data_IF_319815914530
#
_entry.id   IF_319815914530
#
_cell.length_a   1.000
_cell.length_b   1.000
_cell.length_c   1.000
_cell.angle_alpha   90.00
_cell.angle_beta   90.00
_cell.angle_gamma   90.00
#
_symmetry.space_group_name_H-M   'P 1'
#
loop_
_entity.id
_entity.type
_entity.pdbx_description
1 polymer ?
#
# COMPACT_ATOMS: atom_id res chain seq x y z
N UNK A 1 0.22 -4.76 -10.99
CA UNK A 1 0.90 -6.07 -10.28
C UNK A 1 -0.45 -6.25 -9.05
N UNK A 2 -0.33 -7.53 -8.81
CA UNK A 2 -0.91 -8.31 -7.56
C UNK A 2 0.12 -8.62 -6.42
N UNK A 3 0.33 -7.89 -5.26
CA UNK A 3 0.90 -8.54 -3.89
C UNK A 3 0.75 -9.84 -3.47
N UNK A 4 1.15 -10.97 -3.51
CA UNK A 4 0.75 -12.09 -2.46
C UNK A 4 0.08 -11.93 -1.56
N UNK A 5 0.58 -11.01 -0.54
CA UNK A 5 -0.29 -10.68 0.46
C UNK A 5 -1.77 -9.61 0.49
N UNK A 6 -2.18 -9.49 -0.92
CA UNK A 6 -3.23 -8.55 -0.54
C UNK A 6 -4.53 -9.61 -0.92
N UNK A 7 -5.21 -9.06 -0.11
CA UNK A 7 -7.30 -9.51 -0.07
C UNK A 7 -7.51 -8.94 -1.13
N UNK A 8 -8.16 -9.59 -2.09
CA UNK A 8 -9.41 -8.41 -3.20
C UNK A 8 -10.61 -9.41 -2.99
N UNK A 9 -11.83 -8.38 -3.32
CA UNK A 9 -13.20 -8.64 -3.26
C UNK A 9 -13.74 -8.59 -4.72
N UNK A 10 -13.13 -7.81 -5.59
CA UNK A 10 -13.58 -7.17 -7.05
C UNK A 10 -12.00 -7.19 -7.39
N UNK A 11 -12.82 -7.07 -9.11
CA UNK A 11 -11.17 -6.80 -10.00
C UNK A 11 -10.47 -5.65 -10.08
N UNK A 12 -8.89 -5.34 -10.04
CA UNK A 12 -8.64 -3.87 -10.09
C UNK A 12 -8.94 -3.17 -11.27
N UNK A 13 -8.61 -4.01 -12.18
CA UNK A 13 -8.95 -3.66 -13.83
C UNK A 13 -10.70 -2.74 -13.43
N UNK A 14 -11.17 -3.46 -13.00
CA UNK A 14 -12.58 -3.10 -13.24
C UNK A 14 -12.92 -1.90 -12.18
N UNK A 15 -11.87 -1.44 -11.06
CA UNK A 15 -12.06 -0.60 -10.31
C UNK A 15 -11.16 0.91 -10.56
N UNK A 16 -9.80 0.10 -11.24
CA UNK A 16 -8.54 1.10 -11.30
C UNK A 16 -8.72 1.51 -12.89
N UNK A 17 -9.42 1.49 -13.35
CA UNK A 17 -8.92 1.87 -15.19
C UNK A 17 -10.20 1.80 -16.18
N UNK A 18 -10.65 3.30 -16.27
CA UNK A 18 -10.96 3.51 -17.50
C UNK A 18 -11.83 5.03 -17.04
N UNK A 19 -12.76 5.03 -15.94
CA UNK A 19 -13.89 5.69 -16.04
C UNK A 19 -12.97 7.32 -15.47
N UNK A 20 -12.20 7.20 -14.18
CA UNK A 20 -12.26 8.77 -13.37
C UNK A 20 -10.93 9.02 -13.60
N UNK A 21 -9.98 8.38 -14.37
CA UNK A 21 -8.55 9.13 -14.87
C UNK A 21 -7.88 8.57 -15.98
N UNK A 22 -8.59 8.84 -17.31
CA UNK A 22 -8.37 8.84 -18.27
C UNK A 22 -6.60 8.88 -19.27
N UNK A 23 -6.55 10.14 -18.16
CA UNK A 23 -5.10 11.02 -19.05
C UNK A 23 -4.21 9.90 -17.93
N UNK A 24 -3.94 9.35 -16.85
CA UNK A 24 -3.32 9.08 -16.02
C UNK A 24 -2.51 7.89 -17.23
N UNK A 25 -0.91 7.96 -16.71
CA UNK A 25 -0.11 7.52 -16.75
C UNK A 25 0.16 5.77 -16.26
N UNK A 26 -0.16 6.26 -14.43
CA UNK A 26 -0.40 5.68 -13.75
C UNK A 26 -1.21 5.50 -12.30
N UNK A 27 -1.41 4.47 -11.83
CA UNK A 27 -2.69 5.03 -10.56
C UNK A 27 -1.91 3.88 -9.44
N UNK A 28 -1.58 4.79 -8.11
CA UNK A 28 -0.85 4.18 -6.87
C UNK A 28 -2.17 3.79 -5.96
N UNK A 29 -1.62 2.91 -4.93
CA UNK A 29 -2.20 2.99 -3.89
C UNK A 29 -1.72 3.68 -2.67
N UNK A 30 -1.78 4.21 -1.40
CA UNK A 30 -1.48 5.12 -0.62
C UNK A 30 -1.16 4.80 0.54
N UNK A 31 -0.22 5.39 1.42
CA UNK A 31 -0.41 5.10 2.85
C UNK A 31 -1.01 5.51 3.83
N UNK A 32 -1.80 5.38 4.51
CA UNK A 32 -2.79 5.36 5.74
C UNK A 32 -3.91 4.56 5.22
N UNK A 33 -5.01 5.62 5.89
CA UNK A 33 -6.24 5.02 5.46
C UNK A 33 -7.47 6.48 5.26
N UNK A 34 -7.29 7.68 5.91
CA UNK A 34 -7.98 8.79 6.06
C UNK A 34 -7.06 9.76 4.77
N UNK A 35 -8.46 9.92 3.97
CA UNK A 35 -8.08 11.40 3.19
C UNK A 35 -7.43 12.20 3.31
N UNK A 36 -8.03 12.95 4.09
CA UNK A 36 -6.94 13.81 4.92
C UNK A 36 -5.51 14.35 5.34
N UNK A 37 -5.24 12.74 5.27
CA UNK A 37 -3.87 12.74 6.05
C UNK A 37 -2.60 13.08 4.55
N UNK A 38 -1.63 13.96 5.04
CA UNK A 38 -0.88 14.25 4.43
C UNK A 38 0.06 12.87 3.77
N UNK A 39 0.28 12.19 4.54
CA UNK A 39 0.52 10.48 3.77
C UNK A 39 -0.20 9.71 2.51
N UNK A 40 -1.45 10.88 2.52
CA UNK A 40 -2.38 10.07 0.96
C UNK A 40 -1.23 10.93 0.23
N UNK A 41 -0.61 11.51 0.11
CA UNK A 41 0.21 11.81 -1.30
C UNK A 41 1.43 11.02 -1.38
N UNK A 42 1.41 9.97 -0.35
CA UNK A 42 2.80 8.90 -0.72
C UNK A 42 2.00 7.70 -0.76
N UNK A 43 2.83 7.16 -2.28
CA UNK A 43 3.04 5.69 -2.56
C UNK A 43 3.11 5.13 -2.02
N UNK A 44 2.16 3.70 -1.47
CA UNK A 44 2.55 2.59 -0.62
C UNK A 44 2.98 1.78 -1.36
N UNK A 45 2.94 1.43 -2.26
CA UNK A 45 3.53 0.74 -3.65
C UNK A 45 3.56 -1.02 -3.88
N UNK A 46 1.95 -1.15 -3.04
CA UNK A 46 2.05 -2.47 -3.03
C UNK A 46 0.49 -3.14 -3.79
N UNK A 47 -0.19 -2.17 -4.43
CA UNK A 47 -1.29 -2.12 -5.32
C UNK A 47 -0.64 -0.74 -6.58
N UNK A 48 -0.73 -0.90 -7.78
CA UNK A 48 -0.67 -0.19 -8.80
C UNK A 48 -1.30 -0.89 -10.31
N UNK A 49 -1.60 0.68 -10.57
CA UNK A 49 -2.47 0.19 -12.15
C UNK A 49 -1.41 1.21 -13.06
N UNK A 50 -0.44 0.44 -14.09
CA UNK A 50 0.27 1.58 -15.43
C UNK A 50 -0.06 0.95 -16.44
N UNK A 51 -0.23 2.48 -17.33
CA UNK A 51 -0.75 1.78 -18.64
C UNK A 51 0.34 1.71 -19.59
N UNK A 52 0.00 0.84 -20.10
CA UNK A 52 1.53 0.81 -21.03
C UNK A 52 1.50 1.80 -22.03
N UNK A 53 2.83 2.47 -22.32
CA UNK A 53 3.17 3.44 -23.21
C UNK A 53 4.81 4.05 -22.97
N UNK A 54 5.17 4.52 -24.03
CA UNK A 54 6.65 4.67 -24.02
C UNK A 54 7.25 5.82 -22.70
N UNK A 55 6.37 6.41 -22.09
CA UNK A 55 6.79 6.82 -20.78
C UNK A 55 6.68 5.55 -19.10
N UNK A 56 5.97 4.76 -19.33
CA UNK A 56 6.04 3.40 -18.30
C UNK A 56 6.86 2.64 -18.26
N UNK A 57 7.33 3.07 -19.67
CA UNK A 57 8.69 1.98 -20.73
C UNK A 57 9.77 2.49 -19.48
N UNK A 58 10.09 3.46 -19.47
CA UNK A 58 11.08 4.51 -19.05
C UNK A 58 11.37 4.63 -18.12
N UNK A 59 9.98 4.52 -17.16
CA UNK A 59 9.92 4.45 -15.62
C UNK A 59 10.57 2.96 -15.18
N UNK A 60 9.75 2.13 -15.73
CA UNK A 60 10.69 0.67 -15.17
C UNK A 60 12.08 0.35 -15.47
N UNK A 61 12.53 0.93 -16.82
CA UNK A 61 13.48 0.61 -16.90
C UNK A 61 14.41 1.42 -15.91
N UNK A 62 14.33 3.24 -15.26
CA UNK A 62 14.66 3.69 -14.37
C UNK A 62 14.64 2.61 -13.21
N UNK A 63 13.42 2.27 -12.62
CA UNK A 63 13.24 1.35 -11.36
C UNK A 63 13.74 0.03 -11.46
N UNK A 64 14.11 -0.80 -12.45
CA UNK A 64 15.14 -1.37 -12.58
C UNK A 64 16.55 -1.46 -12.36
N UNK A 65 17.26 -0.26 -13.45
CA UNK A 65 18.10 0.31 -12.74
C UNK A 65 18.82 0.87 -11.90
N UNK A 66 17.49 1.49 -10.80
CA UNK A 66 18.12 2.01 -9.93
C UNK A 66 18.36 0.96 -8.72
N UNK A 67 17.75 -0.14 -8.93
CA UNK A 67 17.11 -1.22 -7.92
C UNK A 67 18.81 -2.01 -7.98
N UNK A 68 19.47 -2.18 -8.88
CA UNK A 68 20.61 -2.62 -9.45
C UNK A 68 21.41 -2.13 -9.06
N UNK A 69 21.61 -1.14 -8.96
CA UNK A 69 22.98 -0.22 -8.73
C UNK A 69 22.81 0.97 -7.40
N UNK A 70 21.83 0.76 -6.69
CA UNK A 70 21.57 1.23 -5.68
C UNK A 70 20.47 0.73 -4.92
N UNK A 71 21.05 1.03 -3.21
CA UNK A 71 19.79 0.32 -2.18
C UNK A 71 18.97 0.90 -2.01
N UNK A 72 17.92 1.11 -2.64
CA UNK A 72 16.80 1.76 -2.92
C UNK A 72 15.45 1.16 -2.80
N UNK A 73 14.34 1.93 -2.10
CA UNK A 73 12.84 0.90 -2.30
C UNK A 73 12.79 1.80 -3.66
N UNK A 74 11.74 0.80 -4.53
CA UNK A 74 11.02 0.49 -5.44
C UNK A 74 10.06 2.04 -5.52
N UNK A 75 9.22 2.40 -4.18
CA UNK A 75 8.60 3.27 -4.04
C UNK A 75 9.29 4.93 -3.92
N UNK A 76 10.18 4.54 -3.79
CA UNK A 76 11.25 6.25 -3.48
C UNK A 76 11.22 6.47 -5.00
N UNK A 77 11.67 5.90 -5.73
CA UNK A 77 11.95 5.70 -7.85
C UNK A 77 10.66 6.34 -8.19
N UNK A 78 9.61 5.47 -7.69
CA UNK A 78 8.08 5.83 -8.33
C UNK A 78 7.51 7.17 -7.91
N UNK A 79 7.92 7.90 -6.69
CA UNK A 79 8.25 8.99 -6.39
C UNK A 79 8.51 10.07 -6.43
N UNK A 80 9.86 9.41 -7.35
CA UNK A 80 10.50 10.78 -7.81
C UNK A 80 9.75 10.83 -9.21
N UNK A 81 9.77 9.63 -10.21
CA UNK A 81 8.92 9.78 -11.31
C UNK A 81 7.72 11.01 -11.20
N UNK A 82 6.75 10.53 -10.20
CA UNK A 82 5.56 11.27 -10.09
C UNK A 82 5.42 12.36 -9.72
N UNK A 83 6.63 13.19 -9.12
CA UNK A 83 6.32 14.30 -8.87
C UNK A 83 7.49 15.34 -9.56
N UNK A 84 8.39 14.98 -10.84
CA UNK A 84 9.18 15.11 -11.16
C UNK A 84 8.60 15.78 -12.35
N UNK A 85 8.75 17.07 -13.16
CA UNK A 85 8.31 18.40 -13.64
C UNK A 85 7.78 17.78 -14.79
N UNK A 86 8.73 16.40 -15.69
CA UNK A 86 8.69 16.06 -16.66
C UNK A 86 8.24 14.53 -16.40
N UNK A 87 7.64 14.32 -15.16
CA UNK A 87 7.73 12.74 -14.92
C UNK A 87 6.09 12.14 -15.42
N UNK A 88 6.04 11.10 -14.79
CA UNK A 88 4.92 10.83 -15.00
C UNK A 88 3.40 11.25 -14.64
N UNK A 89 2.37 11.41 -15.37
CA UNK A 89 1.18 11.60 -14.73
C UNK A 89 0.60 10.19 -13.66
N UNK A 90 0.86 10.59 -12.38
CA UNK A 90 0.23 9.74 -11.61
C UNK A 90 -0.93 10.24 -10.52
N UNK A 91 -2.18 8.96 -10.10
CA UNK A 91 -3.00 9.24 -9.39
C UNK A 91 -2.99 8.23 -8.50
N UNK A 92 -3.74 9.05 -7.93
CA UNK A 92 -3.96 7.45 -6.20
C UNK A 92 -5.13 6.97 -6.21
N UNK A 93 -5.61 5.57 -5.94
CA UNK A 93 -6.59 4.85 -5.89
C UNK A 93 -7.44 5.99 -4.23
N UNK A 94 -8.99 5.66 -4.59
CA UNK A 94 -9.62 5.71 -3.28
C UNK A 94 -8.82 5.04 -2.32
N UNK A 95 -9.07 5.19 -1.05
CA UNK A 95 -9.10 4.47 0.26
C UNK A 95 -10.01 3.52 0.48
N UNK A 96 -11.03 3.96 0.05
CA UNK A 96 -12.47 2.46 -0.42
C UNK A 96 -11.68 1.83 -1.07
N UNK A 97 -11.47 2.09 -2.14
CA UNK A 97 -10.89 0.65 -3.09
C UNK A 97 -9.63 0.42 -3.40
N UNK A 98 -8.71 0.91 -2.29
CA UNK A 98 -7.18 0.34 -2.68
C UNK A 98 -6.90 0.71 -1.04
N UNK A 99 -6.29 -0.25 0.07
CA UNK A 99 -6.21 0.02 1.27
C UNK A 99 -4.72 -0.86 1.74
N UNK A 100 -4.08 -0.38 2.68
CA UNK A 100 -2.99 -1.29 3.03
C UNK A 100 -3.42 -1.47 4.24
N UNK A 101 -2.77 -2.43 5.48
CA UNK A 101 -2.89 -2.82 6.91
C UNK A 101 -3.32 -1.91 7.50
N UNK A 102 -2.84 -0.55 7.36
CA UNK A 102 -3.47 0.83 8.23
C UNK A 102 -4.92 0.60 8.61
N UNK A 103 -5.92 -0.04 7.49
CA UNK A 103 -7.18 0.06 7.60
C UNK A 103 -7.62 -1.33 8.61
N UNK A 104 -6.70 -2.25 8.62
CA UNK A 104 -7.10 -2.86 10.05
C UNK A 104 -7.05 -2.25 11.22
N UNK A 105 -5.85 -1.70 11.50
CA UNK A 105 -5.63 -0.91 12.81
C UNK A 105 -6.70 0.49 12.88
N UNK A 106 -7.64 0.91 12.34
CA UNK A 106 -8.20 1.80 11.96
C UNK A 106 -9.47 1.46 12.85
N UNK A 107 -10.46 2.77 12.40
CA UNK A 107 -12.46 2.19 12.74
C UNK A 107 -12.66 1.35 11.75
N UNK A 108 -11.73 0.72 10.68
CA UNK A 108 -12.31 -0.13 9.64
C UNK A 108 -13.76 0.30 9.24
N UNK A 109 -13.96 1.75 8.98
CA UNK A 109 -14.81 2.32 7.96
C UNK A 109 -14.42 2.22 6.34
N UNK A 110 -15.57 1.83 5.57
CA UNK A 110 -15.32 1.82 4.05
C UNK A 110 -14.59 0.50 3.70
N UNK A 111 -14.57 -0.85 3.74
CA UNK A 111 -14.03 -1.81 3.83
C UNK A 111 -13.44 -1.81 2.44
N UNK A 112 -11.91 -1.46 2.06
CA UNK A 112 -11.57 -1.63 0.98
C UNK A 112 -11.70 -2.74 -0.19
N UNK A 113 -11.76 -2.98 -1.46
CA UNK A 113 -12.09 -4.02 -2.31
C UNK A 113 -10.59 -4.50 -2.07
N UNK A 114 -9.72 -3.39 -2.34
CA UNK A 114 -8.19 -3.81 -2.19
C UNK A 114 -7.68 -4.28 -0.93
N UNK A 115 -7.15 -4.90 -0.43
CA UNK A 115 -6.06 -4.51 0.96
C UNK A 115 -5.02 -5.65 1.41
N UNK A 116 -4.25 -4.47 1.17
CA UNK A 116 -2.44 -5.16 1.24
C UNK A 116 -2.28 -5.48 2.88
N UNK A 117 -2.16 -6.67 3.20
CA UNK A 117 -2.03 -7.35 4.43
C UNK A 117 -0.42 -7.63 4.51
N UNK A 118 0.25 -6.53 5.09
CA UNK A 118 1.89 -6.36 5.38
C UNK A 118 2.44 -5.99 6.32
N UNK A 119 3.14 -6.91 6.55
CA UNK A 119 4.38 -6.42 7.72
C UNK A 119 4.26 -7.07 9.13
N UNK A 120 3.64 -8.35 9.62
CA UNK A 120 3.72 -9.15 10.46
C UNK A 120 4.81 -10.07 10.52
N UNK A 121 6.04 -9.57 10.90
CA UNK A 121 7.06 -10.64 11.08
C UNK A 121 7.46 -11.47 12.35
N UNK A 122 6.86 -11.07 13.44
CA UNK A 122 7.02 -11.96 14.54
C UNK A 122 6.48 -12.70 15.34
N UNK A 123 5.53 -13.50 14.37
CA UNK A 123 4.12 -14.36 14.98
C UNK A 123 3.96 -15.94 14.17
N UNK A 124 5.12 -16.11 13.75
CA UNK A 124 5.20 -17.53 12.62
C UNK A 124 5.21 -17.54 11.12
N UNK A 125 5.22 -15.71 10.54
CA UNK A 125 4.60 -15.47 9.21
C UNK A 125 3.59 -15.32 8.35
N UNK A 126 3.79 -14.82 7.18
CA UNK A 126 2.52 -13.86 6.53
C UNK A 126 0.98 -14.68 7.06
N UNK A 127 1.71 -16.13 6.75
CA UNK A 127 0.31 -17.34 6.36
C UNK A 127 -0.61 -17.26 7.86
N UNK A 128 0.51 -16.83 9.53
CA UNK A 128 -0.66 -17.20 10.47
C UNK A 128 -1.45 -16.19 10.64
N UNK A 129 -1.10 -14.94 9.95
CA UNK A 129 -1.14 -13.24 10.11
C UNK A 129 -2.69 -13.62 9.56
N UNK A 130 -2.42 -13.83 8.46
CA UNK A 130 -3.88 -14.74 7.09
C UNK A 130 -4.69 -15.16 8.27
N UNK A 131 -4.31 -16.12 8.77
CA UNK A 131 -5.72 -16.60 10.18
C UNK A 131 -6.42 -16.03 10.98
N UNK A 132 -5.06 -15.22 12.03
CA UNK A 132 -5.70 -14.35 12.63
C UNK A 132 -6.75 -13.29 12.22
N UNK A 133 -6.33 -12.60 11.27
CA UNK A 133 -7.17 -11.78 10.55
C UNK A 133 -8.86 -12.19 9.89
N UNK A 134 -8.72 -13.70 9.62
CA UNK A 134 -9.86 -14.27 9.47
C UNK A 134 -9.89 -14.82 7.97
N UNK A 135 -8.20 -14.37 7.24
CA UNK A 135 -8.31 -13.89 5.79
C UNK A 135 -7.51 -15.77 5.41
N UNK A 136 -7.90 -16.74 6.20
CA UNK A 136 -7.12 -18.26 5.15
C UNK A 136 -8.50 -18.95 4.69
N UNK A 137 -8.64 -19.22 3.49
CA UNK A 137 -9.79 -19.77 2.68
C UNK A 137 -9.41 -21.17 1.99
N UNK A 138 -8.37 -22.01 2.55
CA UNK A 138 -8.03 -23.11 1.85
C UNK A 138 -8.36 -24.43 3.02
N UNK A 139 -8.95 -25.46 2.81
CA UNK A 139 -9.58 -26.57 3.60
C UNK A 139 -8.10 -27.29 4.03
N UNK A 140 -7.19 -28.14 4.65
CA UNK A 140 -6.08 -28.47 4.87
C UNK A 140 -5.82 -29.46 3.50
N UNK A 141 -6.90 -30.22 2.60
CA UNK A 141 -6.85 -30.59 1.15
C UNK A 141 -6.74 -30.34 0.04
N UNK A 142 -6.54 -29.38 0.54
CA UNK A 142 -6.31 -27.80 -0.78
C UNK A 142 -7.51 -27.05 -1.49
N UNK A 143 -8.92 -27.86 -0.97
CA UNK A 143 -10.21 -27.01 -1.52
C UNK A 143 -10.13 -25.59 -0.70
N UNK A 144 -11.57 -24.92 -1.45
CA UNK A 144 -11.42 -23.37 -0.79
C UNK A 144 -12.65 -23.69 0.02
N UNK A 145 -12.76 -23.14 1.25
CA UNK A 145 -13.38 -22.57 2.15
C UNK A 145 -14.39 -21.99 1.68
N UNK A 146 -15.42 -22.29 1.34
CA UNK A 146 -16.11 -20.77 0.81
C UNK A 146 -16.65 -20.17 2.08
N UNK A 147 -17.25 -20.62 3.11
CA UNK A 147 -17.75 -20.18 4.68
C UNK A 147 -16.76 -18.87 4.87
N UNK A 148 -15.58 -19.26 4.93
CA UNK A 148 -14.51 -18.55 5.36
C UNK A 148 -14.64 -17.53 4.57
N UNK A 149 -14.62 -17.58 2.98
CA UNK A 149 -15.02 -16.08 2.45
C UNK A 149 -15.77 -15.56 2.76
N UNK A 150 -16.92 -16.09 2.94
CA UNK A 150 -18.25 -14.96 2.79
C UNK A 150 -17.79 -15.07 4.50
N UNK A 151 -17.48 -15.19 5.90
CA UNK A 151 -17.35 -14.45 6.68
C UNK A 151 -15.86 -13.37 6.58
N UNK A 152 -14.61 -13.83 6.21
CA UNK A 152 -13.95 -12.82 5.45
C UNK A 152 -14.89 -11.49 4.81
N UNK A 153 -15.62 -11.77 4.02
CA UNK A 153 -16.53 -10.68 3.35
C UNK A 153 -17.42 -9.73 3.99
N UNK A 154 -17.72 -10.18 5.31
CA UNK A 154 -18.69 -9.67 6.22
C UNK A 154 -17.97 -9.19 6.88
N UNK A 155 -16.47 -9.44 7.70
CA UNK A 155 -16.44 -8.81 8.03
C UNK A 155 -15.59 -7.57 7.25
N UNK A 156 -15.21 -7.55 6.46
CA UNK A 156 -14.54 -6.44 5.74
C UNK A 156 -15.66 -5.48 5.78
N UNK A 157 -16.71 -5.86 5.07
CA UNK A 157 -17.95 -5.00 4.61
C UNK A 157 -18.82 -4.13 5.94
N UNK A 158 -18.68 -4.94 7.41
CA UNK A 158 -18.87 -4.24 8.80
C UNK A 158 -17.84 -3.96 9.20
N UNK A 159 -16.44 -3.61 9.16
CA UNK A 159 -15.88 -3.03 9.78
C UNK A 159 -15.17 -4.37 10.98
N UNK A 160 -15.34 -5.56 11.32
CA UNK A 160 -15.31 -5.97 12.15
C UNK A 160 -13.89 -7.24 11.81
N UNK A 161 -13.37 -7.48 11.19
CA UNK A 161 -11.82 -7.30 11.00
C UNK A 161 -10.56 -7.77 12.37
N UNK A 162 -10.74 -8.90 13.19
CA UNK A 162 -9.86 -8.91 14.15
C UNK A 162 -8.78 -7.73 14.28
N UNK A 163 -8.37 -7.26 14.59
CA UNK A 163 -6.72 -6.17 15.12
C UNK A 163 -6.20 -6.73 15.93
N UNK A 164 -5.51 -7.66 14.69
CA UNK A 164 -4.56 -8.22 15.79
C UNK A 164 -3.20 -7.06 15.50
N UNK A 165 -2.25 -6.45 16.30
CA UNK A 165 -1.72 -5.72 16.02
C UNK A 165 -0.06 -6.07 16.80
N UNK A 166 1.19 -6.56 15.80
CA UNK A 166 2.24 -6.75 16.44
C UNK A 166 2.85 -5.68 17.21
N UNK A 167 3.92 -5.76 18.38
CA UNK A 167 4.51 -4.66 18.26
C UNK A 167 5.48 -3.89 17.41
N UNK A 168 6.05 -4.48 16.27
CA UNK A 168 6.57 -4.04 15.25
C UNK A 168 5.24 -3.03 14.52
N UNK A 169 4.19 -3.49 14.39
CA UNK A 169 2.97 -2.88 13.76
C UNK A 169 2.58 -1.36 14.58
N UNK A 170 2.90 -1.51 16.08
CA UNK A 170 2.54 -0.88 16.77
C UNK A 170 4.09 0.51 16.90
N UNK A 171 5.11 -0.22 16.96
CA UNK A 171 6.31 1.17 16.02
C UNK A 171 5.93 2.05 15.06
N UNK A 172 5.70 0.95 14.46
CA UNK A 172 5.20 1.59 12.34
C UNK A 172 4.30 2.53 12.72
N UNK A 173 3.15 2.11 13.40
CA UNK A 173 2.10 3.43 13.65
C UNK A 173 2.37 4.53 14.45
N UNK A 174 3.58 4.51 14.63
CA UNK A 174 4.56 5.49 15.74
C UNK A 174 4.82 6.41 14.52
N UNK A 175 5.61 5.60 13.83
CA UNK A 175 6.39 6.33 13.13
C UNK A 175 5.19 7.31 12.23
N UNK A 176 4.47 6.40 11.64
CA UNK A 176 3.40 6.75 10.90
C UNK A 176 2.70 8.48 11.43
N UNK A 177 2.36 8.19 12.77
CA UNK A 177 2.02 9.56 13.10
C UNK A 177 3.49 10.30 13.34
N UNK A 178 4.68 10.28 13.50
CA UNK A 178 5.50 11.29 13.32
C UNK A 178 5.21 11.67 12.11
N UNK A 179 5.64 11.05 10.96
CA UNK A 179 5.86 11.04 9.17
C UNK A 179 4.49 12.42 9.16
N UNK A 180 3.32 11.63 9.31
CA UNK A 180 2.47 12.83 9.56
C UNK A 180 2.48 14.00 9.32
N UNK A 181 3.29 14.54 11.19
CA UNK A 181 3.86 15.54 11.04
C UNK A 181 4.71 16.54 10.28
N UNK A 182 5.68 15.40 10.18
CA UNK A 182 6.69 16.05 9.49
C UNK A 182 6.17 16.57 7.74
N UNK A 183 5.57 15.85 7.28
CA UNK A 183 5.14 15.76 5.78
C UNK A 183 4.27 17.13 5.82
N UNK A 184 3.59 17.77 6.98
CA UNK A 184 2.98 18.98 7.23
C UNK A 184 4.09 20.34 7.11
N UNK A 185 5.09 20.00 7.06
CA UNK A 185 6.08 20.83 7.41
C UNK A 185 5.97 21.73 6.37
N UNK A 186 6.20 23.38 6.19
CA UNK A 186 6.31 23.75 4.94
C UNK A 186 7.52 23.76 4.20
N UNK A 187 7.65 23.70 3.21
CA UNK A 187 8.87 23.42 1.97
C UNK A 187 9.33 22.10 2.28
N UNK A 188 9.77 21.73 3.33
CA UNK A 188 10.83 20.67 4.02
C UNK A 188 9.63 19.33 3.27
N UNK A 189 8.73 19.17 4.13
CA UNK A 189 7.56 18.40 4.05
C UNK A 189 7.13 18.03 2.94
N UNK A 190 7.62 18.81 1.82
CA UNK A 190 7.27 18.39 0.48
C UNK A 190 8.75 17.53 -0.15
N UNK A 191 9.75 17.88 0.31
CA UNK A 191 10.69 17.44 -0.09
C UNK A 191 11.22 15.81 0.74
N UNK A 192 10.58 15.95 2.09
CA UNK A 192 10.15 14.46 2.59
C UNK A 192 9.34 13.96 1.60
N UNK A 193 8.28 14.18 1.74
CA UNK A 193 7.34 12.85 0.62
C UNK A 193 7.97 12.10 -0.36
N UNK A 194 8.84 13.05 -1.28
CA UNK A 194 10.15 12.54 -2.10
C UNK A 194 11.39 11.26 -1.95
N UNK A 195 11.63 11.86 -0.65
CA UNK A 195 12.98 11.70 -0.49
C UNK A 195 13.25 10.81 1.10
N UNK A 196 12.30 10.78 1.94
CA UNK A 196 12.19 10.17 2.91
C UNK A 196 12.07 8.04 2.98
N UNK A 197 11.60 8.22 1.61
CA UNK A 197 11.52 6.79 1.47
C UNK A 197 12.65 6.21 0.83
N UNK A 198 14.00 7.23 0.66
CA UNK A 198 14.96 6.85 -0.17
C UNK A 198 15.81 6.92 0.50
N UNK A 199 15.92 8.09 2.24
CA UNK A 199 16.85 8.03 3.55
C UNK A 199 16.30 6.90 4.42
N UNK A 200 15.19 6.77 4.50
CA UNK A 200 14.65 5.93 5.54
C UNK A 200 15.52 4.56 6.42
N UNK A 201 16.38 4.34 5.41
CA UNK A 201 17.50 3.43 5.98
C UNK A 201 18.75 3.43 6.39
N UNK A 202 18.70 5.01 6.81
CA UNK A 202 20.03 5.68 7.77
C UNK A 202 19.35 5.43 9.41
N UNK A 203 17.93 5.44 9.26
CA UNK A 203 17.43 5.50 10.97
C UNK A 203 17.12 4.39 11.54
N UNK A 204 17.05 3.24 10.57
CA UNK A 204 16.79 1.66 10.72
C UNK A 204 17.97 0.69 11.12
N UNK A 205 18.66 1.59 11.02
CA UNK A 205 20.71 0.80 11.25
C UNK A 205 21.48 1.96 11.72
N UNK A 206 20.54 3.24 12.44
CA UNK A 206 21.55 3.47 13.70
C UNK A 206 20.86 3.90 14.94
N UNK A 207 20.07 2.38 15.05
CA UNK A 207 19.32 2.17 16.74
C UNK A 207 19.84 0.59 16.80
#
# INVERSE_FOLDING_TARGET
MLQQDTVCRDDLFRLAAEKDHPDADAVFDQMGFDPNSSRAQVINGANFYVRSTDHSRRLFADVSWWLTHFFVQDIGVLMMHCRSRRGLKCFYFPYKLVSGWEWIASEQRNGPFWMQVDGESDTGGKIDRFKEYGFYFIHDNGSCDAAAVIKARSAIAHGNVPKVISPSKKQHLRAAALAEGAFRLPIIGEYLKTYVLLGIYFIDHLI
#
